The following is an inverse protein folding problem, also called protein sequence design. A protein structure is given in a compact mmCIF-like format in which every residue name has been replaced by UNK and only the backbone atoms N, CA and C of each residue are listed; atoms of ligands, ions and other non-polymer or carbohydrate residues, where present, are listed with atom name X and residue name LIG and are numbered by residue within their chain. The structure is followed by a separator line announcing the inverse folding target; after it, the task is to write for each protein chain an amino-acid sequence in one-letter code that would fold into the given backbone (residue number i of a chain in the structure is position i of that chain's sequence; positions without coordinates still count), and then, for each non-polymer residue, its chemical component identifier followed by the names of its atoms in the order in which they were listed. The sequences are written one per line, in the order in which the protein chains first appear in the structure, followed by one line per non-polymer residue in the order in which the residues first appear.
data_IF_365329154426
#
_entry.id   IF_365329154426
#
_cell.length_a   1.000
_cell.length_b   1.000
_cell.length_c   1.000
_cell.angle_alpha   90.00
_cell.angle_beta   90.00
_cell.angle_gamma   90.00
#
_symmetry.space_group_name_H-M   'P 1'
#
loop_
_entity.id
_entity.type
_entity.pdbx_description
1 polymer ?
#
# COMPACT_ATOMS: atom_id res chain seq x y z
N UNK A 1 -5.02 32.13 -6.17
CA UNK A 1 -4.18 31.66 -5.61
C UNK A 1 -4.24 30.04 -4.86
N UNK A 2 -3.65 29.24 -5.15
CA UNK A 2 -3.51 27.44 -4.94
C UNK A 2 -3.44 27.39 -3.33
N UNK A 3 -4.57 26.87 -2.75
CA UNK A 3 -5.11 26.79 -0.89
C UNK A 3 -3.34 26.22 -0.49
N UNK A 4 -3.06 26.35 0.23
CA UNK A 4 -1.66 26.25 1.22
C UNK A 4 -1.69 24.26 1.20
N UNK A 5 -3.02 24.06 1.65
CA UNK A 5 -3.27 22.32 1.07
C UNK A 5 -2.25 21.19 -0.17
N UNK A 6 -3.16 22.21 -0.89
CA UNK A 6 -2.15 21.65 -2.53
C UNK A 6 -1.67 21.86 -2.32
N UNK A 7 -0.46 22.48 -2.11
CA UNK A 7 1.15 23.12 -2.23
C UNK A 7 1.66 21.73 -1.85
N UNK A 8 1.29 21.45 -0.26
CA UNK A 8 1.46 20.35 0.96
C UNK A 8 1.76 18.63 -0.42
N UNK A 9 0.17 18.60 -0.62
CA UNK A 9 -0.18 17.47 -1.31
C UNK A 9 1.26 17.02 -2.77
N UNK A 10 1.15 18.50 -3.51
CA UNK A 10 2.46 18.40 -4.67
C UNK A 10 3.63 18.07 -4.10
N UNK A 11 4.02 18.72 -3.19
CA UNK A 11 5.27 18.46 -2.48
C UNK A 11 5.18 16.72 -1.94
N UNK A 12 4.13 16.32 -1.43
CA UNK A 12 4.72 14.91 -1.10
C UNK A 12 4.32 13.81 -2.35
N UNK A 13 4.01 14.21 -3.21
CA UNK A 13 4.13 13.38 -4.57
C UNK A 13 5.46 13.21 -5.42
N UNK A 14 5.61 14.72 -5.17
CA UNK A 14 7.16 14.90 -5.83
C UNK A 14 7.99 14.09 -5.04
N UNK A 15 7.79 13.66 -3.44
CA UNK A 15 8.64 13.18 -2.85
C UNK A 15 8.66 11.73 -2.89
N UNK A 16 7.36 11.66 -3.27
CA UNK A 16 7.00 10.00 -3.20
C UNK A 16 7.92 9.16 -4.34
N UNK A 17 7.36 10.42 -6.08
CA UNK A 17 8.18 10.01 -7.18
C UNK A 17 9.72 9.86 -7.05
N UNK A 18 10.14 11.24 -6.01
CA UNK A 18 11.66 10.79 -6.20
C UNK A 18 12.40 9.74 -5.46
N UNK A 19 11.98 9.57 -4.35
CA UNK A 19 11.95 7.72 -3.57
C UNK A 19 11.81 6.60 -4.12
N UNK A 20 10.60 6.35 -4.96
CA UNK A 20 10.27 5.28 -5.71
C UNK A 20 11.76 4.93 -7.25
N UNK A 21 11.88 6.56 -7.67
CA UNK A 21 13.11 6.36 -8.68
C UNK A 21 13.97 6.00 -7.83
N UNK A 22 14.50 6.19 -6.92
CA UNK A 22 15.60 6.32 -6.15
C UNK A 22 15.90 4.85 -5.74
N UNK A 23 15.15 4.07 -5.00
CA UNK A 23 14.65 2.61 -5.09
C UNK A 23 14.88 1.45 -6.37
N UNK A 24 14.45 1.89 -7.38
CA UNK A 24 14.41 1.53 -8.67
C UNK A 24 15.94 1.44 -9.07
N UNK A 25 16.52 2.66 -9.04
CA UNK A 25 17.60 3.07 -9.05
C UNK A 25 18.54 1.80 -8.81
N UNK A 26 18.66 1.91 -7.31
CA UNK A 26 19.19 0.88 -6.38
C UNK A 26 19.16 -0.87 -6.15
N UNK A 27 18.06 -0.83 -6.65
CA UNK A 27 17.22 -2.15 -7.30
C UNK A 27 18.32 -2.29 -8.28
N UNK A 28 18.78 -1.74 -9.28
CA UNK A 28 19.22 -1.76 -10.84
C UNK A 28 21.09 -2.09 -10.12
N UNK A 29 21.22 -1.07 -9.20
CA UNK A 29 22.56 -1.33 -8.72
C UNK A 29 23.05 -2.82 -7.95
N UNK A 30 22.13 -2.87 -7.47
CA UNK A 30 22.03 -4.77 -6.96
C UNK A 30 21.88 -6.00 -7.72
N UNK A 31 21.61 -5.52 -8.66
CA UNK A 31 21.34 -6.81 -9.77
C UNK A 31 22.84 -6.82 -10.67
N UNK A 32 23.25 -5.35 -10.74
CA UNK A 32 24.53 -5.01 -11.35
C UNK A 32 25.85 -5.52 -10.44
N UNK A 33 25.57 -5.62 -9.40
CA UNK A 33 26.52 -5.73 -8.12
C UNK A 33 27.14 -7.08 -8.38
N UNK A 34 28.39 -6.92 -8.87
CA UNK A 34 29.13 -8.33 -9.17
C UNK A 34 30.51 -8.44 -7.78
N UNK A 35 30.58 -7.55 -6.98
CA UNK A 35 31.07 -6.99 -6.29
C UNK A 35 31.20 -8.28 -4.42
N UNK A 36 32.01 -8.03 -3.63
CA UNK A 36 31.72 -8.95 -2.48
C UNK A 36 30.28 -8.35 -1.54
N UNK A 37 30.04 -9.58 -0.87
CA UNK A 37 28.78 -9.55 -0.29
C UNK A 37 28.73 -8.40 0.68
N UNK A 38 29.73 -7.57 1.44
CA UNK A 38 29.25 -6.27 2.07
C UNK A 38 29.28 -5.50 1.03
N UNK A 39 29.28 -5.28 -0.01
CA UNK A 39 28.86 -4.03 -0.57
C UNK A 39 27.36 -4.68 -1.30
N UNK A 40 27.15 -5.45 -1.52
CA UNK A 40 25.66 -5.72 -1.67
C UNK A 40 24.69 -5.52 -0.15
N UNK A 41 25.49 -6.27 0.78
CA UNK A 41 25.00 -5.49 2.47
C UNK A 41 24.32 -4.15 2.27
N UNK A 42 25.64 -3.50 1.78
CA UNK A 42 25.17 -1.66 1.86
C UNK A 42 24.36 -1.63 0.78
N UNK A 43 24.40 -2.05 0.22
CA UNK A 43 23.01 -1.69 -0.86
C UNK A 43 21.82 -1.77 -0.69
N UNK A 44 21.47 -3.16 0.58
CA UNK A 44 20.54 -3.26 1.15
C UNK A 44 19.77 -2.34 1.96
N UNK A 45 20.86 -2.21 3.01
CA UNK A 45 20.45 -0.80 3.48
C UNK A 45 20.00 0.18 3.15
N UNK A 46 21.08 0.49 2.07
CA UNK A 46 20.15 1.79 1.16
C UNK A 46 18.94 1.73 0.87
N UNK A 47 18.82 0.48 0.18
CA UNK A 47 17.25 0.35 0.14
C UNK A 47 16.43 -0.18 1.02
N UNK A 48 16.17 -0.05 2.02
CA UNK A 48 15.51 -0.29 2.85
C UNK A 48 15.55 0.77 3.85
N UNK A 49 16.39 2.12 3.77
CA UNK A 49 15.95 3.05 4.27
C UNK A 49 15.38 4.22 3.62
N UNK A 50 15.43 4.01 1.87
CA UNK A 50 14.41 4.15 0.81
C UNK A 50 12.91 3.99 0.99
N UNK A 51 12.94 2.79 1.31
CA UNK A 51 11.35 1.86 1.18
C UNK A 51 10.99 2.21 2.50
N UNK A 52 11.60 3.07 3.54
CA UNK A 52 11.11 3.52 4.92
C UNK A 52 10.29 4.63 4.37
N UNK A 53 11.52 6.00 3.70
CA UNK A 53 10.74 6.85 3.67
C UNK A 53 9.58 7.39 2.69
N UNK A 54 9.93 6.05 1.48
CA UNK A 54 8.37 6.24 0.33
C UNK A 54 7.58 5.86 1.58
N UNK A 55 7.34 4.51 2.11
CA UNK A 55 6.14 4.49 2.85
C UNK A 55 5.71 5.79 4.17
N UNK A 56 6.80 6.03 4.89
CA UNK A 56 6.40 7.65 5.10
C UNK A 56 5.46 8.63 4.70
N UNK A 57 6.25 8.86 3.46
CA UNK A 57 5.15 10.14 2.33
C UNK A 57 4.57 9.65 2.25
N UNK A 58 4.07 8.34 1.60
CA UNK A 58 2.75 7.80 1.24
C UNK A 58 1.74 7.84 2.20
N UNK A 59 1.78 7.87 3.60
CA UNK A 59 1.50 7.93 4.82
C UNK A 59 1.07 9.25 5.17
N UNK A 60 1.45 10.06 4.75
CA UNK A 60 1.33 11.77 4.91
C UNK A 60 0.50 12.38 3.84
N UNK A 61 0.87 11.37 2.65
CA UNK A 61 -0.49 11.85 1.67
C UNK A 61 -1.70 11.17 2.07
N UNK A 62 -1.48 9.90 2.40
CA UNK A 62 -3.10 9.36 2.67
C UNK A 62 -3.26 10.46 4.05
N UNK A 63 -2.62 10.85 4.81
CA UNK A 63 -3.59 11.72 6.01
C UNK A 63 -4.28 12.85 5.38
N UNK A 64 -3.17 13.59 4.47
CA UNK A 64 -3.52 14.56 3.39
C UNK A 64 -4.83 14.67 2.65
N UNK A 65 -4.98 13.48 2.75
CA UNK A 65 -6.31 12.88 1.83
C UNK A 65 -7.34 13.19 2.82
N UNK A 66 -7.47 12.28 3.87
CA UNK A 66 -8.62 12.20 4.77
C UNK A 66 -8.87 13.96 5.43
N UNK A 67 -8.02 14.71 5.43
CA UNK A 67 -8.38 16.29 5.70
C UNK A 67 -9.03 16.99 5.04
N UNK A 68 -9.31 16.73 3.66
CA UNK A 68 -9.71 17.32 2.78
C UNK A 68 -11.53 17.31 2.96
N UNK A 69 -12.13 18.24 2.77
CA UNK A 69 -13.42 18.52 2.78
C UNK A 69 -14.28 18.06 1.79
N UNK A 70 -13.95 18.46 0.66
CA UNK A 70 -14.11 17.89 -0.54
C UNK A 70 -14.07 16.54 -0.88
N UNK A 71 -14.88 15.69 -0.95
CA UNK A 71 -15.15 14.59 -1.16
C UNK A 71 -14.89 13.98 -2.55
N UNK A 72 -15.10 14.27 -3.73
CA UNK A 72 -14.15 14.32 -4.56
C UNK A 72 -12.54 14.90 -4.68
N UNK A 73 -11.99 15.36 -3.97
CA UNK A 73 -10.92 15.83 -4.18
C UNK A 73 -10.04 14.58 -3.25
N UNK A 74 -10.70 14.16 -2.15
CA UNK A 74 -10.09 13.16 -1.03
C UNK A 74 -10.01 12.00 -1.95
N UNK A 75 -11.18 11.30 -2.73
CA UNK A 75 -10.96 10.39 -3.56
C UNK A 75 -10.09 9.96 -3.98
N UNK A 76 -9.96 11.24 -5.18
CA UNK A 76 -8.82 11.43 -6.07
C UNK A 76 -7.49 11.02 -5.60
N UNK A 77 -7.14 11.39 -4.48
CA UNK A 77 -5.69 11.49 -3.78
C UNK A 77 -5.76 10.07 -2.78
N UNK A 78 -6.55 9.30 -2.36
CA UNK A 78 -6.75 8.22 -1.85
C UNK A 78 -6.68 6.91 -3.02
N UNK A 79 -6.97 7.63 -4.13
CA UNK A 79 -6.95 6.77 -5.29
C UNK A 79 -5.41 6.87 -5.18
N UNK A 80 -5.06 7.89 -5.76
CA UNK A 80 -2.84 7.81 -5.85
C UNK A 80 -2.24 7.37 -4.91
N UNK A 81 -2.77 7.07 -3.51
CA UNK A 81 -2.45 6.91 -2.28
C UNK A 81 -1.83 5.22 -2.51
N UNK A 82 -3.46 4.63 -3.12
CA UNK A 82 -3.22 3.36 -3.39
C UNK A 82 -2.55 2.81 -4.78
N UNK A 83 -2.37 3.59 -5.26
CA UNK A 83 -1.42 3.61 -6.85
C UNK A 83 -0.38 3.30 -6.03
N UNK A 84 -0.02 4.56 -5.20
CA UNK A 84 1.68 4.34 -5.05
C UNK A 84 1.98 3.19 -3.76
N UNK A 85 1.19 2.67 -2.92
CA UNK A 85 1.28 1.90 -2.13
C UNK A 85 1.12 0.01 -3.21
N UNK A 86 1.13 0.20 -4.59
CA UNK A 86 0.85 -0.97 -5.40
C UNK A 86 2.52 -0.68 -5.92
N UNK A 87 2.40 0.09 -6.89
CA UNK A 87 4.36 0.49 -7.28
C UNK A 87 5.53 -0.23 -5.77
N UNK A 88 5.35 0.54 -4.57
CA UNK A 88 6.07 -0.17 -3.75
C UNK A 88 6.03 -1.60 -3.39
N UNK A 89 4.93 -1.93 -3.46
CA UNK A 89 5.19 -3.92 -3.40
C UNK A 89 5.67 -4.24 -4.63
N UNK A 90 5.56 -4.04 -5.68
CA UNK A 90 6.09 -4.51 -7.09
C UNK A 90 7.51 -4.52 -6.99
N UNK A 91 8.37 -2.79 -6.68
CA UNK A 91 9.70 -2.55 -6.02
C UNK A 91 10.05 -3.41 -5.13
N UNK A 92 9.52 -3.90 -4.05
CA UNK A 92 9.71 -4.92 -3.05
C UNK A 92 9.80 -6.11 -3.73
N UNK A 93 8.96 -6.25 -4.56
CA UNK A 93 8.91 -7.95 -5.11
C UNK A 93 10.36 -7.85 -6.00
N UNK A 94 10.80 -6.33 -6.93
CA UNK A 94 11.42 -7.05 -7.91
C UNK A 94 13.35 -6.73 -7.21
N UNK A 95 13.24 -5.93 -5.77
CA UNK A 95 14.36 -5.54 -5.48
C UNK A 95 14.64 -7.23 -4.29
N UNK A 96 13.43 -8.19 -4.15
CA UNK A 96 14.02 -9.48 -3.39
C UNK A 96 14.64 -10.15 -4.52
N UNK A 97 13.82 -10.12 -5.80
CA UNK A 97 14.69 -10.96 -6.73
C UNK A 97 15.95 -11.04 -7.56
N UNK A 98 15.61 -8.97 -7.70
CA UNK A 98 17.75 -8.51 -7.96
C UNK A 98 18.58 -9.23 -6.64
N UNK A 99 18.23 -8.99 -5.38
CA UNK A 99 19.17 -10.12 -4.38
C UNK A 99 19.49 -11.25 -4.31
N UNK A 100 18.13 -11.83 -5.03
CA UNK A 100 18.43 -13.36 -4.84
C UNK A 100 19.77 -13.95 -5.96
N UNK A 101 19.44 -13.03 -7.17
CA UNK A 101 20.56 -12.75 -8.52
C UNK A 101 21.36 -12.82 -8.39
N UNK A 102 22.06 -11.75 -7.72
CA UNK A 102 22.98 -11.28 -7.00
C UNK A 102 23.54 -12.12 -6.20
N UNK A 103 23.17 -13.16 -4.89
CA UNK A 103 23.70 -13.71 -4.17
C UNK A 103 24.17 -14.81 -5.16
N UNK A 104 23.27 -15.57 -5.97
CA UNK A 104 23.95 -16.67 -6.47
C UNK A 104 24.95 -16.00 -7.18
N UNK A 105 25.06 -14.84 -7.70
CA UNK A 105 26.44 -15.01 -9.11
C UNK A 105 27.51 -14.53 -8.06
N UNK A 106 27.06 -13.41 -6.75
CA UNK A 106 28.42 -13.77 -5.89
C UNK A 106 28.83 -15.13 -5.60
N UNK A 107 28.41 -16.30 -4.96
CA UNK A 107 28.21 -17.62 -4.31
C UNK A 107 28.98 -18.52 -5.29
N UNK A 108 28.42 -18.08 -6.90
CA UNK A 108 28.95 -19.24 -8.11
C UNK A 108 30.33 -18.81 -8.25
N UNK A 109 30.63 -17.31 -8.31
CA UNK A 109 32.17 -16.79 -8.66
C UNK A 109 32.93 -16.80 -7.37
N UNK A 110 32.79 -17.09 -6.20
CA UNK A 110 32.97 -17.73 -4.74
C UNK A 110 33.58 -18.82 -5.18
N UNK A 111 32.60 -19.94 -5.60
CA UNK A 111 32.77 -21.42 -5.74
C UNK A 111 33.70 -21.69 -7.08
N UNK A 112 33.54 -20.62 -8.57
CA UNK A 112 34.17 -21.33 -9.20
C UNK A 112 35.90 -20.70 -8.81
N UNK A 113 36.33 -19.79 -8.13
CA UNK A 113 37.41 -19.09 -7.59
C UNK A 113 37.87 -20.76 -6.76
N UNK A 114 36.71 -21.16 -5.99
CA UNK A 114 37.68 -22.12 -4.76
C UNK A 114 37.49 -23.73 -5.63
N UNK A 115 36.77 -23.66 -6.70
CA UNK A 115 36.65 -24.93 -7.72
C UNK A 115 37.97 -24.91 -8.35
N UNK A 116 38.66 -23.92 -9.43
CA UNK A 116 40.18 -23.61 -9.63
C UNK A 116 41.27 -24.18 -8.37
N UNK A 117 40.81 -24.41 -7.37
CA UNK A 117 42.01 -24.72 -5.71
C UNK A 117 41.55 -25.82 -5.24
N UNK A 118 40.85 -26.79 -5.45
CA UNK A 118 40.17 -27.77 -5.29
C UNK A 118 39.39 -29.36 -5.47
N UNK A 119 40.37 -30.52 -5.65
CA UNK A 119 40.00 -31.26 -6.57
C UNK A 119 38.88 -32.30 -5.97
N UNK A 120 38.13 -32.66 -6.89
CA UNK A 120 37.15 -33.68 -6.82
C UNK A 120 36.63 -34.35 -5.85
N UNK A 121 36.72 -34.80 -4.27
CA UNK A 121 36.06 -35.77 -3.75
C UNK A 121 35.20 -35.10 -2.45
N UNK A 122 35.28 -33.79 -1.99
CA UNK A 122 34.62 -33.70 -0.22
C UNK A 122 33.22 -32.68 -0.42
N UNK A 123 32.82 -33.01 -1.97
CA UNK A 123 31.65 -31.56 -2.00
C UNK A 123 30.19 -32.94 -2.02
N UNK A 124 29.80 -33.74 -1.85
CA UNK A 124 28.83 -34.94 -1.69
C UNK A 124 27.92 -34.89 -0.17
N UNK A 125 28.23 -34.28 1.06
CA UNK A 125 27.41 -34.84 2.22
C UNK A 125 27.48 -33.28 2.85
N UNK A 126 28.17 -31.86 2.97
CA UNK A 126 27.67 -30.67 3.76
C UNK A 126 26.84 -30.34 2.70
N UNK A 127 26.60 -30.19 1.57
CA UNK A 127 25.69 -29.54 0.95
C UNK A 127 24.46 -29.03 1.15
N UNK A 128 23.67 -30.29 1.22
CA UNK A 128 22.05 -30.50 1.31
C UNK A 128 21.63 -30.44 2.75
N UNK A 129 21.89 -29.97 4.22
CA UNK A 129 22.02 -29.60 5.34
C UNK A 129 21.71 -27.74 5.43
N UNK A 130 22.80 -27.35 4.81
CA UNK A 130 23.06 -25.98 4.82
C UNK A 130 21.77 -24.96 4.26
N UNK A 131 22.05 -25.51 3.26
CA UNK A 131 20.75 -25.21 1.79
C UNK A 131 19.05 -25.38 2.36
N UNK A 132 19.02 -26.49 3.17
CA UNK A 132 17.61 -26.71 4.00
C UNK A 132 17.34 -25.73 5.35
N UNK A 133 18.50 -25.63 5.74
CA UNK A 133 18.62 -24.94 7.35
C UNK A 133 18.43 -23.18 6.30
N UNK A 134 19.23 -22.91 5.49
CA UNK A 134 18.54 -21.34 5.19
C UNK A 134 17.09 -21.62 4.30
N UNK A 135 17.04 -22.38 4.11
CA UNK A 135 15.47 -22.79 3.21
C UNK A 135 13.95 -22.39 4.05
N UNK A 136 14.81 -23.39 5.30
CA UNK A 136 13.54 -23.26 6.78
C UNK A 136 13.84 -22.20 6.78
N UNK A 137 14.68 -21.47 7.59
CA UNK A 137 14.67 -19.78 7.96
C UNK A 137 14.28 -18.70 7.14
N UNK A 138 14.53 -18.79 5.78
CA UNK A 138 13.58 -17.95 5.11
C UNK A 138 12.16 -18.16 4.90
N UNK A 139 11.53 -19.35 4.61
CA UNK A 139 10.38 -20.06 5.16
C UNK A 139 9.63 -19.43 5.90
N UNK A 140 10.04 -19.41 7.20
CA UNK A 140 9.53 -19.31 8.42
C UNK A 140 9.03 -17.53 8.93
N UNK A 141 10.17 -17.06 7.73
CA UNK A 141 10.44 -15.43 8.04
C UNK A 141 9.33 -15.24 7.23
N UNK A 142 9.10 -15.83 6.42
CA UNK A 142 8.04 -15.45 4.70
C UNK A 142 6.80 -15.56 5.57
N UNK A 143 6.17 -17.00 6.13
CA UNK A 143 5.36 -16.83 6.88
C UNK A 143 5.35 -16.20 8.17
N UNK A 144 6.48 -15.85 8.96
CA UNK A 144 5.83 -14.29 9.79
C UNK A 144 5.59 -13.20 9.07
N UNK A 145 6.05 -12.61 8.08
CA UNK A 145 5.55 -11.62 7.74
C UNK A 145 3.95 -12.07 6.45
N UNK A 146 3.43 -13.15 6.25
CA UNK A 146 2.51 -13.41 5.13
C UNK A 146 1.55 -13.15 6.86
N UNK A 147 1.75 -13.58 7.81
CA UNK A 147 0.70 -13.45 8.75
C UNK A 147 0.76 -11.70 9.20
N UNK A 148 1.86 -11.30 9.78
CA UNK A 148 1.86 -10.11 9.92
C UNK A 148 1.04 -9.41 8.52
N UNK A 149 1.24 -9.64 7.43
CA UNK A 149 0.55 -9.07 6.29
C UNK A 149 -1.52 -9.39 6.28
N UNK A 150 -1.51 -10.31 6.49
CA UNK A 150 -2.95 -10.90 6.57
C UNK A 150 -3.85 -9.95 8.01
N UNK A 151 -3.10 -9.94 8.85
CA UNK A 151 -3.76 -8.95 10.45
C UNK A 151 -3.77 -7.21 9.85
N UNK A 152 -3.06 -7.00 9.11
CA UNK A 152 -2.86 -5.87 8.42
C UNK A 152 -4.31 -5.61 7.61
N UNK A 153 -4.13 -6.01 6.39
CA UNK A 153 -5.16 -6.43 5.12
C UNK A 153 -6.74 -6.63 6.37
N UNK A 154 -6.15 -7.45 7.12
CA UNK A 154 -8.02 -7.28 7.69
C UNK A 154 -8.17 -6.26 8.49
N UNK A 155 -7.46 -5.86 9.17
CA UNK A 155 -7.46 -4.95 9.92
C UNK A 155 -8.12 -3.85 9.21
N UNK A 156 -7.50 -3.54 7.93
CA UNK A 156 -7.77 -2.62 6.93
C UNK A 156 -9.43 -2.75 6.37
N UNK A 157 -9.60 -3.80 5.84
CA UNK A 157 -11.07 -4.31 5.65
C UNK A 157 -12.17 -4.41 6.89
N UNK A 158 -12.03 -4.59 7.69
CA UNK A 158 -12.88 -3.96 8.83
C UNK A 158 -13.26 -2.84 9.01
N UNK A 159 -12.12 -2.08 9.13
CA UNK A 159 -12.53 -0.56 8.76
C UNK A 159 -13.21 0.16 7.87
N UNK A 160 -12.74 -0.78 6.58
CA UNK A 160 -13.44 -0.03 5.29
C UNK A 160 -15.00 -0.57 5.51
N UNK A 161 -15.30 -1.86 5.85
CA UNK A 161 -16.65 -2.29 6.03
C UNK A 161 -17.22 -1.58 6.75
N UNK A 162 -17.00 -0.75 8.00
CA UNK A 162 -17.28 0.17 9.12
C UNK A 162 -18.05 1.54 8.26
N UNK A 163 -16.65 2.07 7.51
CA UNK A 163 -17.28 3.11 6.57
C UNK A 163 -17.91 3.21 5.83
N UNK A 164 -18.29 2.01 5.28
CA UNK A 164 -19.68 1.43 3.93
C UNK A 164 -20.78 1.22 4.88
N UNK A 165 -20.54 0.59 5.60
CA UNK A 165 -21.97 0.92 6.67
C UNK A 165 -22.26 1.61 7.09
N UNK A 166 -21.48 2.79 7.64
CA UNK A 166 -21.77 4.52 7.86
C UNK A 166 -22.57 4.87 6.93
N UNK A 167 -21.91 5.06 5.61
CA UNK A 167 -22.46 5.66 4.72
C UNK A 167 -24.07 5.11 3.94
N UNK A 168 -23.98 3.59 3.99
CA UNK A 168 -25.31 3.28 3.62
C UNK A 168 -26.36 3.52 4.40
N UNK A 169 -25.80 3.43 6.10
CA UNK A 169 -26.79 3.82 6.51
C UNK A 169 -27.71 5.29 7.15
N UNK A 170 -26.50 6.25 6.56
CA UNK A 170 -26.77 7.39 6.22
C UNK A 170 -27.44 7.91 5.39
N UNK A 171 -27.18 7.25 4.03
CA UNK A 171 -28.21 7.44 2.84
C UNK A 171 -29.63 6.85 2.85
N UNK A 172 -29.63 5.58 3.75
CA UNK A 172 -31.13 5.19 3.79
C UNK A 172 -31.65 6.13 4.65
N UNK A 173 -31.06 6.46 6.01
CA UNK A 173 -31.83 7.46 6.97
C UNK A 173 -32.13 8.98 6.11
N UNK A 174 -31.17 9.58 5.24
CA UNK A 174 -31.61 10.81 4.72
C UNK A 174 -32.80 9.93 3.49
N UNK A 175 -33.07 9.25 2.88
CA UNK A 175 -34.19 8.77 1.86
C UNK A 175 -35.51 8.59 3.06
N UNK A 176 -35.36 7.82 3.93
CA UNK A 176 -36.77 7.89 5.25
C UNK A 176 -37.16 9.28 5.40
N UNK A 177 -35.83 10.17 5.97
CA UNK A 177 -36.21 11.59 5.91
C UNK A 177 -37.37 12.56 4.95
N UNK A 178 -36.61 12.34 4.34
CA UNK A 178 -37.07 12.88 2.50
C UNK A 178 -38.50 12.12 2.15
N UNK A 179 -39.22 10.97 2.32
CA UNK A 179 -39.61 10.58 2.09
C UNK A 179 -41.24 11.00 3.24
N UNK A 180 -40.57 10.94 4.50
CA UNK A 180 -41.59 11.66 5.61
C UNK A 180 -41.88 12.98 5.60
N UNK A 181 -41.19 13.95 5.03
CA UNK A 181 -41.29 14.99 4.85
C UNK A 181 -42.24 15.60 4.02
N UNK A 182 -41.78 14.20 2.94
CA UNK A 182 -42.93 14.77 1.65
C UNK A 182 -44.24 13.96 2.02
N UNK A 183 -44.53 13.01 3.00
CA UNK A 183 -45.76 12.45 2.73
C UNK A 183 -46.50 13.31 3.68
N UNK A 184 -45.90 14.04 5.17
CA UNK A 184 -46.70 14.58 5.79
C UNK A 184 -46.84 15.98 4.92
N UNK A 185 -45.98 16.74 3.98
CA UNK A 185 -46.32 18.01 3.12
C UNK A 185 -47.66 17.50 2.14
N UNK A 186 -47.80 16.33 1.99
CA UNK A 186 -49.41 15.59 0.92
C UNK A 186 -50.13 15.77 2.03
N UNK A 187 -49.89 15.32 3.45
CA UNK A 187 -51.24 15.18 4.27
C UNK A 187 -51.58 16.55 4.54
N UNK A 188 -50.99 17.42 4.87
CA UNK A 188 -51.14 18.89 5.24
C UNK A 188 -52.07 19.38 4.22
N UNK A 189 -51.44 19.45 2.52
CA UNK A 189 -52.03 19.66 1.21
C UNK A 189 -53.41 19.62 1.34
N UNK A 190 -53.93 18.19 1.60
CA UNK A 190 -55.36 17.75 1.52
C UNK A 190 -55.99 18.13 2.47
N UNK A 191 -55.38 18.09 3.85
CA UNK A 191 -56.52 18.77 4.59
C UNK A 191 -56.74 20.29 4.71
N UNK A 192 -55.45 21.01 4.03
CA UNK A 192 -56.13 22.08 3.54
C UNK A 192 -56.84 22.83 2.22
N UNK A 193 -56.77 21.48 1.34
CA UNK A 193 -57.42 21.60 -0.05
C UNK A 193 -59.43 21.05 0.52
N UNK A 194 -59.31 20.03 1.57
CA UNK A 194 -60.42 20.07 2.32
C UNK A 194 -61.06 21.43 3.46
N UNK A 195 -60.39 21.87 3.99
CA UNK A 195 -60.70 22.95 4.76
C UNK A 195 -61.62 23.89 3.28
N UNK A 196 -60.41 23.98 3.00
CA UNK A 196 -61.35 24.85 1.42
C UNK A 196 -62.42 24.71 0.78
N UNK A 197 -62.85 23.68 0.67
CA UNK A 197 -63.84 23.07 0.58
C UNK A 197 -65.20 23.09 0.77
N UNK A 198 -64.90 23.41 2.46
CA UNK A 198 -66.12 23.34 3.39
C UNK A 198 -66.51 24.83 3.14
N UNK A 199 -65.64 26.21 3.58
CA UNK A 199 -65.84 26.91 3.18
C UNK A 199 -66.91 27.89 1.93
N UNK A 200 -66.86 27.04 1.03
CA UNK A 200 -67.81 27.31 -0.07
C UNK A 200 -69.32 27.27 -0.44
N UNK A 201 -69.58 26.46 0.90
CA UNK A 201 -70.55 25.62 0.60
C UNK A 201 -71.92 26.53 1.86
N UNK A 202 -71.15 27.75 2.16
CA UNK A 202 -72.28 28.44 3.09
C UNK A 202 -72.94 29.65 2.38
#
# INVERSE_FOLDING_TARGET
MAAPQDVHVRICNQEIVKFDLEVKALIQDIRDCSGPLSALTELNTKVKEKFQQLRHRIQELEQSAKEQDKESEKQVLLQEVENHKKQMLSNQTSWRKANLTCKIAIDNLEKAELLQGGDLLRQRKTTKESLAQTSSAITESLMGISRMMSQQVQQSEEAMQTLDSRSSWKHSFHLAFFLLEVYLGWSLLILRLSSEVQEHHD
#
